data_IF_176017817346
#
_entry.id   IF_176017817346
#
_cell.length_a   1.000
_cell.length_b   1.000
_cell.length_c   1.000
_cell.angle_alpha   90.00
_cell.angle_beta   90.00
_cell.angle_gamma   90.00
#
_symmetry.space_group_name_H-M   'P 1'
#
loop_
_entity.id
_entity.type
_entity.pdbx_description
1 polymer ?
#
# COMPACT_ATOMS: atom_id res chain seq x y z
N UNK A 1 -6.26 0.36 12.84
CA UNK A 1 -7.18 0.29 12.01
C UNK A 1 -7.59 1.44 11.45
N UNK A 2 -7.82 1.50 9.39
CA UNK A 2 -8.31 2.57 8.79
C UNK A 2 -10.09 2.25 8.89
N UNK A 3 -10.76 3.73 9.58
CA UNK A 3 -11.85 3.30 9.54
C UNK A 3 -12.09 3.93 8.29
N UNK A 4 -13.16 3.72 7.62
CA UNK A 4 -13.41 3.73 6.10
C UNK A 4 -15.16 3.84 6.51
N UNK A 5 -16.01 4.13 6.16
CA UNK A 5 -16.90 4.58 5.78
C UNK A 5 -17.53 3.19 5.09
N UNK A 6 -16.84 2.82 4.46
CA UNK A 6 -16.93 1.54 3.26
C UNK A 6 -16.39 0.80 3.21
N UNK A 7 -16.39 -0.36 3.44
CA UNK A 7 -15.64 -1.64 3.37
C UNK A 7 -15.25 -2.45 2.59
N UNK A 8 -14.21 -3.04 2.25
CA UNK A 8 -13.74 -3.58 0.98
C UNK A 8 -15.18 -4.58 0.36
N UNK A 9 -15.72 -4.94 1.71
CA UNK A 9 -16.69 -6.26 1.42
C UNK A 9 -18.13 -5.62 0.99
N UNK A 10 -17.81 -4.53 1.39
CA UNK A 10 -19.22 -3.22 1.04
C UNK A 10 -19.07 -3.58 -0.65
N UNK A 11 -18.13 -2.93 -1.05
CA UNK A 11 -17.40 -2.60 -2.33
C UNK A 11 -17.51 -3.99 -3.06
N UNK A 12 -17.36 -5.34 -2.90
CA UNK A 12 -17.36 -6.47 -3.41
C UNK A 12 -18.71 -6.78 -3.64
N UNK A 13 -19.91 -6.41 -2.85
CA UNK A 13 -20.82 -6.74 -2.97
C UNK A 13 -21.59 -5.75 -3.73
N UNK A 14 -21.10 -4.66 -3.99
CA UNK A 14 -21.51 -3.31 -4.72
C UNK A 14 -21.14 -4.05 -6.37
N UNK A 15 -20.23 -4.70 -6.73
CA UNK A 15 -19.57 -5.15 -7.62
C UNK A 15 -20.37 -6.30 -8.10
N UNK A 16 -20.61 -7.26 -7.54
CA UNK A 16 -21.25 -8.67 -7.56
C UNK A 16 -22.73 -8.04 -7.99
N UNK A 17 -23.83 -6.65 -7.84
CA UNK A 17 -24.93 -6.11 -7.73
C UNK A 17 -24.52 -5.68 -9.51
N UNK A 18 -23.92 -5.15 -9.68
CA UNK A 18 -23.83 -4.88 -11.31
C UNK A 18 -23.20 -5.73 -11.92
N UNK A 19 -22.23 -6.79 -11.56
CA UNK A 19 -22.21 -7.87 -12.49
C UNK A 19 -23.39 -8.54 -13.06
N UNK A 20 -24.69 -8.66 -11.65
CA UNK A 20 -25.87 -9.28 -12.23
C UNK A 20 -26.76 -8.04 -13.41
N UNK A 21 -26.41 -6.85 -13.27
CA UNK A 21 -27.29 -6.03 -14.32
C UNK A 21 -27.93 -5.37 -13.28
N UNK A 22 -27.64 -5.23 -12.55
CA UNK A 22 -28.44 -3.90 -12.49
C UNK A 22 -27.84 -2.25 -12.26
N UNK A 23 -29.54 -1.45 -12.28
CA UNK A 23 -28.73 0.28 -12.31
C UNK A 23 -28.27 0.68 -11.24
N UNK A 24 -27.05 1.63 -11.48
CA UNK A 24 -26.84 2.13 -10.58
C UNK A 24 -27.70 2.87 -9.44
N UNK A 25 -28.38 2.78 -9.95
CA UNK A 25 -30.01 4.07 -8.99
C UNK A 25 -30.17 2.95 -8.06
N UNK A 26 -30.27 1.56 -8.40
CA UNK A 26 -31.20 0.44 -7.67
C UNK A 26 -29.71 0.51 -7.05
N UNK A 27 -28.50 0.10 -6.97
CA UNK A 27 -27.35 -0.33 -6.14
C UNK A 27 -27.32 0.81 -4.81
N UNK A 28 -27.23 2.04 -5.38
CA UNK A 28 -27.11 3.27 -4.55
C UNK A 28 -28.18 3.12 -3.79
N UNK A 29 -29.56 2.64 -4.17
CA UNK A 29 -30.45 2.75 -2.57
C UNK A 29 -30.29 1.10 -1.97
N UNK A 30 -30.23 0.30 -2.36
CA UNK A 30 -30.07 -1.21 -1.39
C UNK A 30 -28.62 -0.64 -0.90
N UNK A 31 -27.50 0.07 -1.20
CA UNK A 31 -26.53 -0.05 0.12
C UNK A 31 -26.57 1.37 1.00
N UNK A 32 -27.48 1.84 0.56
CA UNK A 32 -27.80 3.23 1.15
C UNK A 32 -26.49 4.31 1.38
N UNK A 33 -25.69 4.19 -0.31
CA UNK A 33 -24.38 4.94 -0.52
C UNK A 33 -24.73 5.78 -1.37
N UNK A 34 -24.19 6.94 -1.68
CA UNK A 34 -24.35 8.08 -2.22
C UNK A 34 -23.91 7.53 -4.03
N UNK A 35 -24.75 8.04 -4.81
CA UNK A 35 -24.48 7.58 -6.36
C UNK A 35 -23.50 7.24 -7.25
N UNK A 36 -22.56 8.93 -6.80
CA UNK A 36 -21.11 9.17 -7.55
C UNK A 36 -19.93 8.12 -6.29
N UNK A 37 -20.48 7.18 -5.39
CA UNK A 37 -19.57 7.09 -4.45
C UNK A 37 -19.44 5.04 -5.34
N UNK A 38 -20.86 4.77 -5.27
CA UNK A 38 -20.85 3.96 -5.93
C UNK A 38 -20.79 3.71 -7.27
N UNK A 39 -20.79 4.88 -8.56
CA UNK A 39 -20.20 5.25 -9.31
C UNK A 39 -18.64 5.29 -9.69
N UNK A 40 -17.70 5.64 -8.66
CA UNK A 40 -16.10 5.49 -8.68
C UNK A 40 -15.94 4.41 -8.19
N UNK A 41 -16.36 3.58 -7.40
CA UNK A 41 -15.91 2.10 -6.87
C UNK A 41 -16.15 1.37 -8.27
N UNK A 42 -17.34 1.40 -9.18
CA UNK A 42 -17.04 0.68 -10.36
C UNK A 42 -16.21 1.20 -11.34
N UNK A 43 -16.09 2.37 -11.50
CA UNK A 43 -14.89 2.77 -12.67
C UNK A 43 -13.57 2.23 -11.99
N UNK A 44 -13.26 2.29 -11.43
CA UNK A 44 -12.32 1.69 -10.06
C UNK A 44 -12.56 0.47 -10.97
N UNK A 45 -13.08 -0.22 -10.69
CA UNK A 45 -13.21 -2.07 -10.86
C UNK A 45 -12.66 -1.41 -12.40
N UNK A 46 -13.68 -1.26 -13.00
CA UNK A 46 -13.62 -1.00 -14.46
C UNK A 46 -11.84 -1.07 -15.03
N UNK A 47 -11.56 -0.16 -14.62
CA UNK A 47 -10.30 0.28 -14.75
C UNK A 47 -9.10 -0.25 -14.43
N UNK A 48 -9.24 -0.48 -13.24
CA UNK A 48 -7.42 -1.42 -12.69
C UNK A 48 -7.91 -3.12 -12.29
N UNK A 49 -9.22 -3.78 -12.43
CA UNK A 49 -9.76 -4.76 -11.70
C UNK A 49 -9.84 -4.49 -9.89
N UNK A 50 -9.54 -3.75 -9.27
CA UNK A 50 -9.35 -3.66 -7.77
C UNK A 50 -10.64 -3.36 -7.22
N UNK A 51 -10.52 -4.64 -6.32
CA UNK A 51 -12.38 -4.05 -5.40
C UNK A 51 -11.46 -3.42 -4.33
N UNK A 52 -10.60 -3.99 -3.21
CA UNK A 52 -9.76 -3.21 -2.14
C UNK A 52 -9.40 -1.62 -2.08
N UNK A 53 -9.84 -0.80 -0.80
CA UNK A 53 -8.99 0.48 -1.35
C UNK A 53 -7.56 0.63 -1.42
N UNK A 54 -7.10 1.20 -2.41
CA UNK A 54 -5.86 1.86 -1.72
C UNK A 54 -5.80 2.23 -0.16
N UNK A 55 -4.54 2.03 0.49
CA UNK A 55 -4.08 2.70 1.71
C UNK A 55 -3.48 3.92 1.51
N UNK A 56 -4.42 5.24 2.13
CA UNK A 56 -4.43 6.23 2.54
C UNK A 56 -2.86 6.48 3.10
N UNK A 57 -2.00 7.47 2.29
CA UNK A 57 -1.07 8.26 3.07
C UNK A 57 0.42 6.81 2.89
N UNK A 58 1.06 7.08 4.02
CA UNK A 58 2.32 6.31 3.90
C UNK A 58 3.53 7.22 2.89
N UNK A 59 4.83 6.62 3.02
CA UNK A 59 5.78 7.04 3.13
C UNK A 59 6.23 6.99 1.83
N UNK A 60 6.05 7.64 0.60
CA UNK A 60 6.40 7.54 -0.42
C UNK A 60 7.86 7.12 -1.52
N UNK A 61 8.49 8.06 -0.68
CA UNK A 61 10.45 8.08 -0.81
C UNK A 61 10.83 7.48 0.26
N UNK A 62 11.39 6.41 0.11
CA UNK A 62 12.30 5.41 1.13
C UNK A 62 13.63 5.92 0.28
N UNK A 63 14.46 6.99 1.62
CA UNK A 63 15.60 6.95 1.55
C UNK A 63 16.80 5.42 1.89
N UNK A 64 15.98 4.39 1.96
CA UNK A 64 16.66 3.04 2.10
C UNK A 64 15.69 1.99 1.13
N UNK A 65 16.81 2.24 0.02
CA UNK A 65 15.75 0.84 -1.12
C UNK A 65 16.19 -0.16 -0.85
N UNK A 66 15.26 -1.61 -1.38
CA UNK A 66 15.72 -2.49 -1.25
C UNK A 66 17.44 -3.28 -1.62
N UNK A 67 17.70 -2.51 -2.30
CA UNK A 67 19.04 -3.08 -2.62
C UNK A 67 19.80 -2.29 -1.28
N UNK A 68 19.66 -1.54 -0.88
CA UNK A 68 20.35 -1.42 0.19
C UNK A 68 20.13 -2.25 1.38
N UNK A 69 18.57 -2.68 1.58
CA UNK A 69 18.50 -3.66 2.73
C UNK A 69 19.20 -4.90 2.60
N UNK A 70 19.17 -5.36 1.15
CA UNK A 70 19.84 -6.66 0.85
C UNK A 70 21.31 -6.44 1.12
N UNK A 71 21.89 -5.35 0.93
CA UNK A 71 23.60 -5.32 0.90
C UNK A 71 23.85 -5.12 2.55
N UNK A 72 22.94 -4.55 3.92
CA UNK A 72 23.01 -4.38 5.04
C UNK A 72 22.92 -5.83 5.40
N UNK A 73 21.87 -6.89 4.90
CA UNK A 73 21.34 -7.92 5.42
C UNK A 73 22.98 -8.90 4.89
N UNK A 74 23.39 -8.85 4.27
CA UNK A 74 24.54 -9.68 3.44
C UNK A 74 25.77 -9.27 4.29
N UNK A 75 26.26 -7.75 4.72
CA UNK A 75 26.97 -7.46 5.57
C UNK A 75 26.62 -8.03 7.04
N UNK A 76 25.91 -7.94 7.52
CA UNK A 76 25.58 -8.75 8.85
C UNK A 76 25.77 -10.24 8.94
N UNK A 77 25.03 -10.68 7.76
CA UNK A 77 25.30 -12.20 7.53
C UNK A 77 26.46 -12.75 7.60
N UNK A 78 27.51 -12.18 6.73
CA UNK A 78 29.22 -12.71 6.20
C UNK A 78 30.21 -11.63 7.63
N UNK A 79 29.29 -10.98 8.52
CA UNK A 79 30.38 -10.15 9.57
C UNK A 79 29.53 -9.75 10.52
N UNK A 80 29.01 -10.92 11.54
CA UNK A 80 27.95 -11.20 12.56
C UNK A 80 28.38 -10.28 13.53
N UNK A 81 29.72 -9.75 13.78
CA UNK A 81 29.93 -8.76 14.78
C UNK A 81 30.32 -7.32 14.10
N UNK A 82 29.81 -7.06 13.06
CA UNK A 82 30.04 -6.01 12.47
C UNK A 82 29.36 -4.57 13.13
N UNK A 83 29.73 -3.56 13.76
CA UNK A 83 28.80 -2.64 14.70
C UNK A 83 28.02 -1.49 13.47
N UNK A 84 26.95 -0.82 13.86
CA UNK A 84 26.05 -0.53 13.64
C UNK A 84 26.74 0.82 12.91
N UNK A 85 28.08 1.13 13.56
CA UNK A 85 28.87 2.56 13.47
C UNK A 85 29.15 2.32 11.97
N UNK A 86 29.69 1.10 11.43
CA UNK A 86 30.62 0.50 10.42
C UNK A 86 29.74 -0.02 9.31
N UNK A 87 28.51 -0.27 9.81
CA UNK A 87 27.44 -0.95 8.80
C UNK A 87 27.20 0.65 8.09
N UNK A 88 27.13 1.76 9.12
CA UNK A 88 26.52 3.09 8.33
C UNK A 88 27.79 3.42 7.66
N UNK A 89 29.09 3.19 7.77
CA UNK A 89 30.14 3.97 6.84
C UNK A 89 30.66 3.01 5.31
N UNK A 90 29.76 1.59 5.47
CA UNK A 90 30.07 0.54 4.30
C UNK A 90 28.78 1.31 3.80
N UNK A 91 27.80 1.70 4.01
CA UNK A 91 26.67 1.55 3.57
C UNK A 91 26.65 3.32 2.73
N UNK A 92 27.15 4.17 3.88
CA UNK A 92 27.50 5.73 3.11
C UNK A 92 28.53 5.69 1.86
N UNK A 93 29.60 4.60 1.97
CA UNK A 93 30.32 4.81 0.66
C UNK A 93 30.20 4.23 -0.90
N UNK A 94 29.44 3.15 -0.22
CA UNK A 94 28.64 2.15 -1.51
C UNK A 94 27.50 3.06 -2.08
N UNK A 95 26.58 3.75 -1.63
CA UNK A 95 25.41 4.31 -1.50
C UNK A 95 25.25 5.38 -1.29
N UNK A 96 25.90 6.34 -0.66
CA UNK A 96 25.83 7.69 -0.61
C UNK A 96 25.24 7.89 0.30
N UNK A 97 24.64 7.19 1.27
CA UNK A 97 23.45 7.37 2.16
C UNK A 97 24.15 6.83 3.70
N UNK A 98 23.70 8.20 4.24
CA UNK A 98 24.36 8.33 6.12
C UNK A 98 22.86 8.12 6.72
N UNK A 99 22.98 6.68 7.32
CA UNK A 99 22.24 6.31 8.34
C UNK A 99 22.13 6.65 9.35
N UNK A 100 20.54 6.55 10.16
CA UNK A 100 20.49 6.70 11.43
C UNK A 100 21.37 5.82 12.24
N UNK A 101 22.01 5.91 12.99
CA UNK A 101 22.12 4.87 14.20
C UNK A 101 21.51 5.18 15.02
N UNK A 102 19.76 4.92 15.39
CA UNK A 102 18.96 4.31 16.70
C UNK A 102 18.31 3.47 16.64
N UNK A 103 18.50 2.47 17.77
CA UNK A 103 18.02 1.20 18.54
C UNK A 103 16.70 1.31 18.12
#
# INVERSE_FOLDING_TARGET
>A
MVNSKYTDNDRRRIIDQYEQGRRLTEISNIFDMPMSTVKNILTVFKKEGRIEKKARGGKRHNKITPAIVDYIQDLVDNQCWISLKDVRLKVKQRHGILLSITT
#
